data_IF_858581733987
#
_entry.id   IF_858581733987
#
_cell.length_a   1.000
_cell.length_b   1.000
_cell.length_c   1.000
_cell.angle_alpha   90.00
_cell.angle_beta   90.00
_cell.angle_gamma   90.00
#
_symmetry.space_group_name_H-M   'P 1'
#
loop_
_entity.id
_entity.type
_entity.pdbx_description
1 polymer ?
#
# COMPACT_ATOMS: atom_id res chain seq x y z
N UNK A 1 5.56 8.36 6.15
CA UNK A 1 4.52 8.56 5.42
C UNK A 1 3.16 8.83 6.08
N UNK A 2 1.83 9.32 5.34
CA UNK A 2 1.22 9.73 6.06
C UNK A 2 0.15 9.31 5.27
N UNK A 3 -1.19 9.69 5.65
CA UNK A 3 -2.69 8.48 5.55
C UNK A 3 -2.85 8.78 4.68
N UNK A 4 -2.77 10.28 4.03
CA UNK A 4 -2.89 10.46 2.32
C UNK A 4 -1.87 9.74 1.13
N UNK A 5 -0.68 9.55 1.95
CA UNK A 5 0.44 9.05 1.25
C UNK A 5 -0.03 7.36 0.58
N UNK A 6 -0.28 7.29 2.01
CA UNK A 6 -0.75 5.74 2.14
C UNK A 6 -1.90 5.55 0.92
N UNK A 7 -3.12 6.13 1.02
CA UNK A 7 -4.40 5.95 0.05
C UNK A 7 -3.63 6.34 -1.14
N UNK A 8 -3.26 7.28 -1.58
CA UNK A 8 -2.84 7.63 -3.21
C UNK A 8 -1.76 6.59 -3.71
N UNK A 9 -0.66 6.01 -2.87
CA UNK A 9 0.12 4.62 -2.92
C UNK A 9 -0.75 3.72 -3.32
N UNK A 10 -1.72 3.15 -2.10
CA UNK A 10 -2.74 1.77 -2.07
C UNK A 10 -3.45 2.16 -3.77
N UNK A 11 -3.83 3.30 -3.62
CA UNK A 11 -4.93 3.17 -5.43
C UNK A 11 -4.18 3.11 -6.25
N UNK A 12 -2.95 3.90 -6.06
CA UNK A 12 -2.01 3.39 -7.58
C UNK A 12 -1.71 1.78 -7.77
N UNK A 13 -1.60 1.29 -6.67
CA UNK A 13 -1.02 0.06 -6.95
C UNK A 13 -2.21 -0.96 -7.47
N UNK A 14 -3.60 -0.69 -6.38
CA UNK A 14 -4.69 -1.74 -6.76
C UNK A 14 -6.27 -1.14 -6.92
N UNK A 15 -6.35 0.13 -7.52
CA UNK A 15 -7.63 0.92 -7.84
C UNK A 15 -8.39 0.42 -6.87
N UNK A 16 -9.61 0.53 -6.86
CA UNK A 16 -11.02 1.11 -5.52
C UNK A 16 -11.15 0.23 -4.56
N UNK A 17 -10.33 -1.30 -4.93
CA UNK A 17 -10.14 -2.47 -3.52
C UNK A 17 -8.95 -1.90 -2.85
N UNK A 18 -8.20 -0.79 -2.95
CA UNK A 18 -6.68 -0.92 -2.47
C UNK A 18 -6.61 -1.65 -1.16
N UNK A 19 -7.88 -1.33 0.01
CA UNK A 19 -7.23 -1.85 1.05
C UNK A 19 -7.05 -3.23 1.68
N UNK A 20 -8.12 -3.77 1.19
CA UNK A 20 -8.05 -5.23 0.95
C UNK A 20 -6.76 -5.91 0.56
N UNK A 21 -6.43 -5.58 -1.20
CA UNK A 21 -5.46 -6.19 -1.86
C UNK A 21 -4.28 -5.57 -0.89
N UNK A 22 -3.69 -4.58 -0.67
CA UNK A 22 -2.59 -3.76 0.08
C UNK A 22 -2.68 -4.79 1.33
N UNK A 23 -3.29 -5.15 2.12
CA UNK A 23 -3.54 -5.80 3.35
C UNK A 23 -3.10 -7.22 3.24
N UNK A 24 -3.28 -8.06 2.10
CA UNK A 24 -3.08 -9.10 0.99
C UNK A 24 -1.41 -9.61 0.93
N UNK A 25 -1.44 -8.38 0.29
CA UNK A 25 -0.22 -7.81 -0.17
C UNK A 25 1.05 -7.91 0.89
N UNK A 26 0.78 -6.92 1.97
CA UNK A 26 1.63 -6.76 3.25
C UNK A 26 1.40 -8.10 3.91
N UNK A 27 0.87 -9.08 3.49
CA UNK A 27 0.14 -10.15 4.81
C UNK A 27 0.13 -9.79 6.33
N UNK A 28 -0.81 -8.42 6.49
CA UNK A 28 -1.50 -8.13 7.67
C UNK A 28 -3.06 -8.15 7.58
N UNK A 29 -3.53 -7.80 8.37
CA UNK A 29 -5.24 -7.63 8.38
C UNK A 29 -5.62 -6.33 8.27
N UNK A 30 -6.45 -6.54 7.02
CA UNK A 30 -7.38 -5.13 6.69
C UNK A 30 -7.75 -4.55 7.35
N UNK A 31 -8.17 -4.55 8.37
CA UNK A 31 -8.37 -3.51 9.73
C UNK A 31 -7.19 -2.88 10.01
N UNK A 32 -6.05 -3.26 9.66
CA UNK A 32 -4.52 -2.95 10.55
C UNK A 32 -4.39 -1.79 9.44
N UNK A 33 -4.77 -1.85 7.81
CA UNK A 33 -4.61 -0.62 7.24
C UNK A 33 -5.67 0.33 7.40
N UNK A 34 -7.02 0.07 7.96
CA UNK A 34 -8.05 0.77 8.06
C UNK A 34 -7.79 1.86 9.81
N UNK A 35 -6.80 1.33 10.28
CA UNK A 35 -6.39 1.95 11.80
C UNK A 35 -5.08 2.82 11.59
N UNK A 36 -4.25 2.41 10.19
CA UNK A 36 -3.14 3.49 10.19
C UNK A 36 -3.85 4.68 9.62
N UNK A 37 -4.86 4.59 8.59
CA UNK A 37 -6.20 6.10 8.04
C UNK A 37 -6.67 6.41 8.98
N UNK A 38 -7.24 5.93 9.83
CA UNK A 38 -7.83 6.24 10.89
C UNK A 38 -6.57 7.34 11.97
N UNK A 39 -5.77 6.91 11.88
CA UNK A 39 -4.64 7.20 13.06
C UNK A 39 -4.64 6.93 14.39
N UNK A 40 -5.71 5.96 14.33
CA UNK A 40 -5.81 4.77 15.60
C UNK A 40 -4.57 3.95 15.97
N UNK A 41 -3.66 3.55 15.10
CA UNK A 41 -1.96 3.34 15.30
C UNK A 41 -1.07 4.08 14.08
N UNK A 42 -0.18 4.25 14.80
CA UNK A 42 0.81 4.71 13.77
C UNK A 42 1.37 3.61 12.54
N UNK A 43 1.54 4.38 11.55
CA UNK A 43 2.15 3.90 10.32
C UNK A 43 3.46 3.47 10.64
N UNK A 44 3.83 2.33 10.33
CA UNK A 44 5.21 1.54 11.21
C UNK A 44 5.93 2.59 9.96
N UNK A 45 7.24 2.31 10.35
CA UNK A 45 8.44 2.41 9.70
C UNK A 45 9.06 1.86 8.18
N UNK A 46 8.80 0.46 8.84
CA UNK A 46 9.39 -0.58 7.89
C UNK A 46 8.26 -0.64 6.33
N UNK A 47 6.94 0.02 6.57
CA UNK A 47 5.87 0.13 5.55
C UNK A 47 6.53 1.22 4.60
N UNK A 48 7.20 2.22 4.78
CA UNK A 48 7.92 2.44 3.49
C UNK A 48 8.95 1.79 2.68
N UNK A 49 9.30 0.80 3.26
CA UNK A 49 10.42 -0.18 2.18
C UNK A 49 9.65 -1.03 1.32
N UNK A 50 8.44 -1.92 2.14
CA UNK A 50 7.77 -2.48 1.41
C UNK A 50 7.07 -2.04 0.65
N UNK A 51 6.51 -0.84 0.58
CA UNK A 51 5.27 -0.26 -0.65
C UNK A 51 6.41 0.77 -1.68
N UNK A 52 7.78 0.43 -1.47
CA UNK A 52 8.75 1.00 -2.70
C UNK A 52 9.13 -0.47 -3.56
N UNK A 53 8.96 -1.53 -2.77
CA UNK A 53 8.92 -3.31 -3.59
C UNK A 53 7.91 -3.03 -4.54
N UNK A 54 6.61 -3.35 -4.00
CA UNK A 54 5.63 -3.45 -4.71
C UNK A 54 5.29 -2.15 -5.68
N UNK A 55 5.48 -1.07 -5.55
CA UNK A 55 5.81 -0.05 -6.97
C UNK A 55 6.54 -0.53 -7.80
N UNK A 56 7.99 -0.79 -7.12
CA UNK A 56 8.76 -1.31 -8.31
C UNK A 56 8.45 -2.24 -9.36
N UNK A 57 8.23 -3.48 -8.57
CA UNK A 57 7.66 -4.52 -9.24
C UNK A 57 6.02 -4.25 -10.04
N UNK A 58 5.32 -3.06 -9.92
CA UNK A 58 4.20 -2.63 -10.24
C UNK A 58 4.57 -2.01 -11.91
N UNK A 59 5.51 -0.91 -11.44
CA UNK A 59 6.41 0.27 -12.59
C UNK A 59 6.70 -1.22 -13.73
N UNK A 60 7.74 -2.30 -13.32
CA UNK A 60 8.66 -3.02 -14.27
C UNK A 60 7.62 -4.19 -14.92
N UNK A 61 6.33 -4.64 -13.96
CA UNK A 61 5.46 -5.10 -15.20
C UNK A 61 4.63 -3.97 -15.84
N UNK A 62 4.33 -3.01 -15.66
CA UNK A 62 4.18 -2.02 -16.90
C UNK A 62 4.42 -2.09 -18.10
N UNK A 63 6.09 -1.72 -17.93
CA UNK A 63 7.24 -1.38 -18.91
C UNK A 63 7.45 -2.79 -19.49
N UNK A 64 6.99 -3.68 -18.98
CA UNK A 64 7.36 -5.11 -20.11
C UNK A 64 5.86 -5.16 -20.62
N UNK A 65 5.11 -4.74 -20.52
CA UNK A 65 3.79 -4.36 -21.17
C UNK A 65 4.31 -3.61 -22.96
N UNK A 66 4.63 -2.85 -23.01
CA UNK A 66 5.28 -1.71 -24.08
C UNK A 66 6.30 -1.96 -24.68
#
# INVERSE_FOLDING_TARGET
MTPDQLTAIGTALYGTQWQSDLARALNVDSRRVRQWLKEERPIPDWLDDELKVLLNEKISLCQSLL
#
